data_IF_457910127289
#
_entry.id   IF_457910127289
#
_cell.length_a   1.000
_cell.length_b   1.000
_cell.length_c   1.000
_cell.angle_alpha   90.00
_cell.angle_beta   90.00
_cell.angle_gamma   90.00
#
_symmetry.space_group_name_H-M   'P 1'
#
loop_
_entity.id
_entity.type
_entity.pdbx_description
1 polymer ?
#
# COMPACT_ATOMS: atom_id res chain seq x y z
N UNK A 1 20.58 -0.39 -4.21
CA UNK A 1 19.25 -0.39 -4.41
C UNK A 1 18.54 0.15 -4.17
N UNK A 2 18.55 1.23 -2.72
CA UNK A 2 17.97 1.84 -1.90
C UNK A 2 18.06 3.22 -2.64
N UNK A 3 19.11 3.29 -2.82
CA UNK A 3 19.82 4.39 -3.23
C UNK A 3 18.98 5.10 -4.61
N UNK A 4 18.56 4.42 -5.53
CA UNK A 4 17.65 4.79 -6.66
C UNK A 4 16.36 4.90 -6.40
N UNK A 5 15.71 4.88 -5.18
CA UNK A 5 14.40 4.76 -4.87
C UNK A 5 14.01 5.91 -4.29
N UNK A 6 15.05 6.49 -3.94
CA UNK A 6 14.66 7.88 -3.50
C UNK A 6 14.04 7.60 -1.98
N UNK A 7 14.27 7.04 -1.42
CA UNK A 7 14.11 6.98 -0.01
C UNK A 7 14.60 7.63 1.37
N UNK A 8 14.49 7.95 1.86
CA UNK A 8 14.51 9.00 2.96
C UNK A 8 15.80 7.94 3.64
N UNK A 9 17.17 8.71 4.93
CA UNK A 9 17.82 7.42 5.23
C UNK A 9 17.21 6.90 6.71
N UNK A 10 15.96 7.25 7.14
CA UNK A 10 15.34 6.83 8.39
C UNK A 10 14.94 5.02 7.74
N UNK A 11 13.80 5.25 6.07
CA UNK A 11 13.72 3.91 5.58
C UNK A 11 14.60 3.20 5.53
N UNK A 12 15.98 3.84 5.08
CA UNK A 12 17.14 3.10 4.51
C UNK A 12 17.93 2.39 5.47
N UNK A 13 17.99 2.63 6.46
CA UNK A 13 18.40 2.61 8.12
C UNK A 13 17.21 1.06 8.43
N UNK A 14 16.22 0.96 8.86
CA UNK A 14 15.68 0.11 8.55
C UNK A 14 15.38 -0.71 8.16
N UNK A 15 14.97 -0.58 6.55
CA UNK A 15 15.51 -1.61 5.79
C UNK A 15 16.54 -2.39 5.40
N UNK A 16 18.08 -1.78 6.00
CA UNK A 16 19.44 -2.54 6.30
C UNK A 16 19.03 -3.14 7.68
N UNK A 17 18.49 -2.93 8.81
CA UNK A 17 18.12 -3.33 9.90
C UNK A 17 17.59 -4.96 9.85
N UNK A 18 16.56 -4.76 8.99
CA UNK A 18 15.67 -5.51 8.95
C UNK A 18 16.40 -6.81 7.47
N UNK A 19 17.07 -6.35 6.63
CA UNK A 19 17.49 -7.55 5.84
C UNK A 19 18.42 -7.74 7.19
N UNK A 20 19.71 -7.01 7.84
CA UNK A 20 20.60 -7.51 8.57
C UNK A 20 19.87 -9.04 9.44
N UNK A 21 18.93 -8.82 10.42
CA UNK A 21 18.33 -9.42 11.31
C UNK A 21 17.60 -10.61 10.34
N UNK A 22 17.09 -10.52 9.18
CA UNK A 22 16.75 -11.76 8.55
C UNK A 22 18.34 -12.97 7.73
N UNK A 23 19.08 -11.94 7.65
CA UNK A 23 20.26 -12.79 6.47
C UNK A 23 21.49 -13.42 7.61
N UNK A 24 21.18 -12.78 9.07
CA UNK A 24 22.11 -13.39 9.64
C UNK A 24 21.28 -14.49 10.47
N UNK A 25 19.95 -14.22 10.70
CA UNK A 25 19.13 -15.51 10.81
C UNK A 25 19.16 -16.49 9.79
N UNK A 26 18.71 -18.00 10.73
CA UNK A 26 18.60 -19.05 9.88
C UNK A 26 17.48 -18.95 8.50
N UNK A 27 16.52 -17.70 8.23
CA UNK A 27 15.93 -17.17 7.53
C UNK A 27 16.42 -17.65 5.62
N UNK A 28 17.39 -16.62 5.85
CA UNK A 28 18.29 -16.75 4.47
C UNK A 28 18.60 -17.78 3.83
N UNK A 29 18.68 -18.69 4.44
CA UNK A 29 19.68 -19.98 3.75
C UNK A 29 18.75 -21.00 2.92
N UNK A 30 19.41 -20.64 1.67
CA UNK A 30 18.88 -20.89 0.59
C UNK A 30 18.27 -20.52 -0.08
N UNK A 31 17.68 -18.89 -0.08
CA UNK A 31 16.64 -18.05 -0.24
C UNK A 31 18.28 -17.12 -0.75
N UNK A 32 17.02 -16.59 -2.35
CA UNK A 32 17.78 -15.46 -3.08
C UNK A 32 17.95 -14.13 -2.05
N UNK A 33 18.99 -13.59 -2.10
CA UNK A 33 19.53 -12.62 -1.27
C UNK A 33 18.67 -11.11 -1.96
N UNK A 34 18.82 -11.27 -3.22
CA UNK A 34 18.01 -10.32 -4.15
C UNK A 34 16.73 -9.85 -3.46
N UNK A 35 15.83 -11.07 -3.88
CA UNK A 35 14.35 -10.81 -3.20
C UNK A 35 14.11 -10.85 -1.80
N UNK A 36 15.10 -11.23 -1.04
CA UNK A 36 15.03 -10.79 0.91
C UNK A 36 14.87 -9.27 0.68
N UNK A 37 16.31 -8.80 -0.10
CA UNK A 37 16.71 -7.27 -0.08
C UNK A 37 15.35 -6.54 0.02
N UNK A 38 14.53 -6.57 -1.55
CA UNK A 38 13.30 -6.15 -2.13
C UNK A 38 12.57 -5.94 -1.13
N UNK A 39 12.28 -7.07 -0.70
CA UNK A 39 10.54 -7.67 0.25
C UNK A 39 11.20 -7.25 1.48
N UNK A 40 12.53 -7.13 2.33
CA UNK A 40 12.66 -6.08 3.22
C UNK A 40 12.35 -4.73 3.03
N UNK A 41 13.22 -3.85 2.35
CA UNK A 41 12.99 -2.38 1.54
C UNK A 41 11.60 -2.66 1.39
N UNK A 42 10.21 -2.99 0.56
CA UNK A 42 9.33 -2.96 0.61
C UNK A 42 8.08 -2.59 1.97
N UNK A 43 8.75 -3.54 2.53
CA UNK A 43 8.31 -4.06 3.90
C UNK A 43 8.75 -2.19 5.17
N UNK A 44 9.78 -2.36 5.32
CA UNK A 44 10.38 -0.77 5.93
C UNK A 44 9.91 0.63 4.78
N UNK A 45 9.51 0.39 3.92
CA UNK A 45 8.51 1.39 3.29
C UNK A 45 7.47 1.54 3.54
N UNK A 46 6.70 0.57 3.93
CA UNK A 46 4.93 0.27 4.62
C UNK A 46 4.97 0.71 5.45
N UNK A 47 6.36 0.67 6.74
CA UNK A 47 6.28 1.23 8.72
C UNK A 47 5.81 2.20 8.01
N UNK A 48 7.16 3.04 7.24
CA UNK A 48 6.91 4.36 7.35
C UNK A 48 5.43 5.08 6.26
N UNK A 49 4.80 4.91 6.09
CA UNK A 49 3.97 4.93 5.29
C UNK A 49 3.91 4.86 3.72
N UNK A 50 5.08 4.59 3.34
CA UNK A 50 5.86 4.69 1.70
C UNK A 50 5.20 3.93 0.90
N UNK A 51 4.49 3.68 0.02
CA UNK A 51 4.30 2.54 -0.77
C UNK A 51 5.15 2.33 -2.02
N UNK A 52 5.74 2.00 -1.96
CA UNK A 52 6.34 1.54 -3.37
C UNK A 52 5.57 0.76 -4.49
N UNK A 53 5.74 1.27 -5.49
CA UNK A 53 5.17 0.54 -6.97
C UNK A 53 6.40 -0.53 -6.94
N UNK A 54 5.48 -1.42 -7.73
CA UNK A 54 6.20 -2.39 -8.86
C UNK A 54 7.43 -1.88 -9.40
N UNK A 55 6.95 -0.35 -10.46
CA UNK A 55 7.71 -0.23 -11.01
C UNK A 55 8.65 0.46 -10.63
N UNK A 56 8.64 0.86 -9.20
CA UNK A 56 9.56 2.03 -8.60
C UNK A 56 10.94 1.05 -8.11
N UNK A 57 10.81 -0.33 -8.23
CA UNK A 57 12.25 -0.94 -7.46
C UNK A 57 12.70 -1.70 -8.96
N UNK A 58 14.36 -1.18 -9.26
CA UNK A 58 14.52 -1.73 -10.72
C UNK A 58 15.14 -2.89 -10.68
N UNK A 59 14.87 -3.79 -11.88
CA UNK A 59 15.17 -5.07 -12.04
C UNK A 59 14.39 -6.13 -11.13
N UNK A 60 13.07 -6.03 -11.18
CA UNK A 60 12.28 -6.59 -10.17
C UNK A 60 11.20 -7.09 -10.79
N UNK A 61 10.79 -6.66 -11.98
CA UNK A 61 9.20 -7.08 -12.46
C UNK A 61 9.40 -8.82 -12.95
N UNK A 62 10.20 -9.47 -13.17
CA UNK A 62 10.53 -10.73 -13.49
C UNK A 62 10.01 -11.52 -12.57
N UNK A 63 10.18 -11.30 -11.05
CA UNK A 63 10.38 -11.89 -9.60
C UNK A 63 9.61 -11.14 -8.92
N UNK A 64 8.65 -10.73 -9.41
CA UNK A 64 7.66 -9.91 -8.44
C UNK A 64 6.49 -10.88 -7.89
N UNK A 65 6.01 -12.31 -8.12
CA UNK A 65 5.50 -13.35 -7.74
C UNK A 65 6.41 -13.92 -6.56
N UNK A 66 7.67 -13.72 -6.43
CA UNK A 66 9.04 -14.08 -5.30
C UNK A 66 8.75 -13.39 -4.54
N UNK A 67 8.92 -11.98 -4.07
CA UNK A 67 9.03 -11.29 -3.89
C UNK A 67 7.64 -10.44 -3.06
N UNK A 68 6.93 -11.05 -3.68
CA UNK A 68 5.53 -11.60 -2.88
C UNK A 68 5.04 -11.94 -1.94
N UNK A 69 5.79 -13.33 -2.12
CA UNK A 69 5.84 -14.35 -1.03
C UNK A 69 7.14 -14.22 -0.11
N UNK A 70 7.74 -13.62 -0.57
CA UNK A 70 8.94 -13.21 0.67
C UNK A 70 8.62 -12.28 1.13
N UNK A 71 8.08 -11.14 1.29
CA UNK A 71 7.30 -10.31 1.56
C UNK A 71 6.38 -10.82 2.99
N UNK A 72 5.44 -11.60 2.66
CA UNK A 72 4.26 -12.35 3.60
C UNK A 72 5.55 -13.13 4.38
N UNK A 73 5.98 -14.30 3.93
CA UNK A 73 7.10 -14.90 4.89
C UNK A 73 8.09 -14.12 6.19
N UNK A 74 8.88 -12.89 5.55
CA UNK A 74 8.61 -11.86 6.47
C UNK A 74 8.01 -11.26 7.42
N UNK A 75 6.79 -10.92 6.62
CA UNK A 75 6.18 -10.15 8.03
C UNK A 75 5.80 -11.43 9.09
N UNK A 76 5.68 -12.57 8.58
CA UNK A 76 5.15 -13.83 9.23
C UNK A 76 6.09 -14.10 10.43
N UNK A 77 8.12 -13.96 9.93
CA UNK A 77 8.91 -14.41 10.87
C UNK A 77 9.59 -13.23 11.69
N UNK A 78 9.33 -12.09 11.22
CA UNK A 78 9.30 -10.64 12.10
C UNK A 78 8.22 -10.39 13.04
N UNK A 79 7.44 -10.96 12.90
CA UNK A 79 5.90 -10.33 13.37
C UNK A 79 5.43 -8.96 12.89
N UNK A 80 6.01 -8.08 12.30
CA UNK A 80 6.18 -7.21 11.92
C UNK A 80 4.81 -7.19 10.48
N UNK A 81 3.64 -6.20 11.19
CA UNK A 81 2.33 -6.19 10.29
C UNK A 81 2.59 -4.38 10.08
N UNK A 82 2.90 -3.90 8.97
CA UNK A 82 2.73 -1.96 8.94
C UNK A 82 1.46 -1.54 8.84
N UNK A 83 1.22 -1.13 9.99
CA UNK A 83 -0.15 -0.01 9.99
C UNK A 83 -1.44 -0.03 8.67
N UNK A 84 -2.33 0.10 9.29
CA UNK A 84 -3.77 0.03 7.99
C UNK A 84 -2.80 0.79 6.48
N UNK A 85 -2.49 0.26 5.86
CA UNK A 85 -1.44 0.97 4.47
C UNK A 85 -2.65 1.41 3.54
N UNK A 86 -3.48 1.43 3.58
CA UNK A 86 -5.09 2.21 3.36
C UNK A 86 -4.80 3.95 3.40
N UNK A 87 -4.67 3.83 4.83
CA UNK A 87 -4.81 5.38 5.64
C UNK A 87 -3.59 6.28 5.25
N UNK A 88 -2.24 5.59 5.11
CA UNK A 88 -1.09 6.85 4.26
C UNK A 88 -1.64 6.73 3.14
N UNK A 89 -1.87 5.57 1.96
CA UNK A 89 -2.82 6.18 0.76
C UNK A 89 -3.82 6.99 0.83
N UNK A 90 -4.43 7.21 1.09
CA UNK A 90 -5.40 8.67 1.50
C UNK A 90 -4.36 9.69 1.73
N UNK A 91 -4.47 9.73 2.70
CA UNK A 91 -3.02 10.76 2.93
C UNK A 91 -2.12 11.38 1.55
N UNK A 92 -1.57 10.70 0.84
CA UNK A 92 -0.53 10.77 0.25
C UNK A 92 -1.48 11.18 -1.15
N UNK A 93 -2.20 10.32 -1.58
CA UNK A 93 -3.43 11.34 -2.88
C UNK A 93 -4.13 12.13 -2.40
N UNK A 94 -4.53 12.57 -1.49
CA UNK A 94 -5.03 13.92 -1.04
C UNK A 94 -3.94 15.03 -1.65
N UNK A 95 -2.98 14.71 -0.87
CA UNK A 95 -1.74 15.97 -1.11
C UNK A 95 -1.49 15.66 -2.60
N UNK A 96 -1.33 14.48 -3.67
CA UNK A 96 -1.13 14.56 -4.80
C UNK A 96 -2.13 15.07 -5.62
N UNK A 97 -3.49 14.99 -5.08
CA UNK A 97 -4.91 15.92 -5.80
C UNK A 97 -4.90 17.45 -5.32
N UNK A 98 -4.23 17.68 -4.61
CA UNK A 98 -4.58 19.26 -4.12
C UNK A 98 -5.89 19.04 -3.15
N UNK A 99 -6.06 18.02 -2.09
CA UNK A 99 -7.29 17.89 -1.64
C UNK A 99 -7.01 18.44 -0.44
N UNK A 100 -7.94 19.56 0.23
CA UNK A 100 -8.01 20.01 1.64
C UNK A 100 -7.74 18.87 2.96
N UNK A 101 -7.62 19.16 3.94
CA UNK A 101 -7.94 18.60 5.34
C UNK A 101 -8.69 17.84 5.55
N UNK A 102 -10.19 18.59 5.02
CA UNK A 102 -10.96 18.19 5.18
C UNK A 102 -12.03 17.33 4.39
N UNK A 103 -11.62 17.30 3.61
CA UNK A 103 -11.76 16.05 2.15
C UNK A 103 -11.12 15.07 2.38
N UNK A 104 -9.73 15.11 3.22
CA UNK A 104 -8.45 13.95 3.99
C UNK A 104 -9.28 13.04 5.08
N UNK A 105 -9.81 13.99 5.91
CA UNK A 105 -10.19 13.65 7.14
C UNK A 105 -12.08 12.82 6.83
N UNK A 106 -13.03 13.60 5.99
CA UNK A 106 -13.92 12.90 5.69
C UNK A 106 -13.50 11.55 4.58
N UNK A 107 -12.43 11.11 3.75
CA UNK A 107 -11.85 10.14 3.22
C UNK A 107 -11.13 9.11 4.43
N UNK A 108 -11.08 9.70 4.94
CA UNK A 108 -10.47 8.39 6.05
C UNK A 108 -11.72 8.01 7.22
N UNK A 109 -12.61 8.89 7.57
CA UNK A 109 -13.84 8.56 8.01
C UNK A 109 -14.15 7.21 7.33
N UNK A 110 -14.85 7.58 5.78
CA UNK A 110 -15.44 6.84 4.95
C UNK A 110 -14.40 5.09 5.16
N UNK A 111 -13.63 5.51 4.87
CA UNK A 111 -12.45 4.28 4.83
C UNK A 111 -12.76 3.03 6.06
N UNK A 112 -12.48 4.12 7.61
CA UNK A 112 -12.95 3.44 9.02
C UNK A 112 -14.25 2.80 9.02
N UNK A 113 -15.19 3.40 8.20
CA UNK A 113 -16.98 2.53 8.02
C UNK A 113 -16.62 1.29 6.90
N UNK A 114 -15.82 1.49 6.15
CA UNK A 114 -15.39 0.36 5.11
C UNK A 114 -15.16 -0.99 5.46
N UNK A 115 -14.04 -0.36 6.74
CA UNK A 115 -13.50 -1.51 7.53
C UNK A 115 -14.14 -2.30 8.70
N UNK A 116 -15.33 -1.08 9.28
CA UNK A 116 -15.38 -1.61 10.38
C UNK A 116 -16.94 -2.70 9.80
N UNK A 117 -17.21 -2.26 8.47
CA UNK A 117 -17.67 -3.51 8.26
C UNK A 117 -17.33 -4.55 7.61
N UNK A 118 -16.13 -5.12 7.39
CA UNK A 118 -14.90 -6.01 6.63
C UNK A 118 -14.93 -5.77 5.35
N UNK A 119 -15.88 -4.96 4.54
CA UNK A 119 -15.50 -4.39 3.17
C UNK A 119 -14.52 -4.64 3.02
N UNK A 120 -13.32 -4.40 3.81
CA UNK A 120 -12.06 -4.02 2.52
C UNK A 120 -11.68 -5.07 2.23
N UNK A 121 -11.86 -6.19 3.03
CA UNK A 121 -11.09 -7.80 3.48
C UNK A 121 -11.30 -8.19 1.74
N UNK A 122 -10.22 -8.70 1.54
CA UNK A 122 -9.77 -8.94 -0.42
C UNK A 122 -9.72 -8.38 -1.05
N UNK A 123 -10.22 -6.69 -0.93
CA UNK A 123 -9.76 -5.51 -1.45
C UNK A 123 -7.95 -5.40 -1.81
N UNK A 124 -8.00 -4.19 -2.81
CA UNK A 124 -6.96 -4.08 -3.03
C UNK A 124 -6.52 -2.57 -2.47
N UNK A 125 -5.88 -2.25 -1.17
CA UNK A 125 -5.90 -0.84 -0.80
C UNK A 125 -5.70 0.25 -1.67
N UNK A 126 -4.95 -0.17 -2.42
CA UNK A 126 -5.26 1.52 -3.60
C UNK A 126 -6.57 2.03 -4.13
N UNK A 127 -7.36 0.31 -4.67
CA UNK A 127 -8.50 1.00 -4.82
C UNK A 127 -9.90 1.52 -3.96
N UNK A 128 -9.79 0.59 -2.61
CA UNK A 128 -10.36 1.39 -1.55
C UNK A 128 -9.94 2.83 -1.04
N UNK A 129 -8.88 3.13 -0.78
CA UNK A 129 -8.61 4.25 -0.77
C UNK A 129 -9.01 4.98 -2.12
N UNK A 130 -9.31 5.17 -3.32
CA UNK A 130 -9.24 5.91 -4.18
C UNK A 130 -11.00 5.88 -3.95
N UNK A 131 -11.44 4.97 -3.65
CA UNK A 131 -12.69 4.42 -3.46
C UNK A 131 -13.52 5.77 -2.08
N UNK A 132 -12.39 5.78 -1.38
CA UNK A 132 -13.00 6.35 -0.16
C UNK A 132 -12.72 7.63 -0.19
N UNK A 133 -12.02 8.59 -1.53
CA UNK A 133 -11.75 9.90 -1.43
C UNK A 133 -13.12 10.26 -2.31
N UNK A 134 -13.19 9.43 -3.03
CA UNK A 134 -14.62 9.82 -4.13
C UNK A 134 -15.77 9.89 -3.42
N UNK A 135 -15.87 8.84 -2.43
CA UNK A 135 -17.19 9.14 -1.95
C UNK A 135 -16.95 10.22 -0.91
N UNK A 136 -16.48 10.81 -0.11
CA UNK A 136 -15.92 12.01 0.51
C UNK A 136 -16.52 13.26 0.18
N UNK A 137 -17.08 12.64 -1.53
CA UNK A 137 -17.98 14.18 -2.06
C UNK A 137 -17.02 15.02 -2.69
N UNK A 138 -15.88 15.24 -2.84
CA UNK A 138 -14.79 15.96 -3.39
C UNK A 138 -15.13 15.59 -5.06
N UNK A 139 -14.80 16.64 -5.82
CA UNK A 139 -15.83 17.41 -7.17
C UNK A 139 -14.90 16.87 -7.62
N UNK A 140 -14.15 15.70 -7.66
CA UNK A 140 -13.06 14.62 -8.52
C UNK A 140 -13.77 13.66 -9.15
N UNK A 141 -13.01 13.93 -10.43
CA UNK A 141 -13.51 12.45 -11.30
C UNK A 141 -13.05 11.01 -10.94
N UNK A 142 -13.67 10.18 -10.80
CA UNK A 142 -12.93 9.04 -11.00
C UNK A 142 -11.80 8.58 -11.50
N UNK A 143 -11.84 9.24 -13.42
CA UNK A 143 -10.45 9.10 -13.91
C UNK A 143 -9.56 9.78 -13.01
N UNK A 144 -9.94 10.40 -12.76
CA UNK A 144 -8.14 11.24 -11.62
C UNK A 144 -8.08 10.48 -10.43
N UNK A 145 -9.03 9.99 -9.97
CA UNK A 145 -8.54 9.42 -8.45
C UNK A 145 -7.94 7.73 -9.18
N UNK A 146 -8.67 7.47 -10.43
CA UNK A 146 -8.11 6.20 -10.94
C UNK A 146 -6.24 6.21 -11.17
N UNK A 147 -6.33 7.49 -11.96
CA UNK A 147 -4.91 7.75 -12.23
C UNK A 147 -4.26 8.56 -11.42
N UNK A 148 -4.39 8.82 -10.44
CA UNK A 148 -3.34 9.40 -8.98
C UNK A 148 -3.02 7.92 -8.57
N UNK A 149 -4.09 6.91 -8.42
CA UNK A 149 -3.90 5.73 -7.45
C UNK A 149 -3.00 4.54 -8.17
N UNK A 150 -2.92 4.73 -9.63
CA UNK A 150 -2.25 4.32 -10.67
C UNK A 150 -3.20 2.68 -10.53
N UNK A 151 -4.45 2.93 -10.54
CA UNK A 151 -5.49 1.38 -11.03
C UNK A 151 -6.55 1.60 -11.77
N UNK A 152 -7.20 0.78 -12.73
CA UNK A 152 -7.86 1.05 -13.69
C UNK A 152 -9.17 1.38 -13.26
N UNK A 153 -9.99 2.43 -13.75
CA UNK A 153 -10.97 3.07 -13.57
C UNK A 153 -11.88 2.00 -13.66
N UNK A 154 -12.31 1.07 -14.25
CA UNK A 154 -13.36 0.31 -14.02
C UNK A 154 -13.24 -0.68 -13.08
N UNK A 155 -12.00 -1.00 -12.55
CA UNK A 155 -11.76 -1.90 -11.13
C UNK A 155 -12.32 -0.61 -10.14
N UNK A 156 -12.54 0.37 -10.03
CA UNK A 156 -12.54 1.54 -9.02
C UNK A 156 -14.52 1.76 -9.06
N UNK A 157 -14.73 1.84 -10.53
CA UNK A 157 -16.35 2.35 -10.73
C UNK A 157 -16.97 1.17 -9.99
N UNK A 158 -16.03 -0.64 -10.18
CA UNK A 158 -17.01 -1.95 -9.44
C UNK A 158 -16.93 -2.15 -8.14
N UNK A 159 -16.17 -1.38 -7.53
CA UNK A 159 -15.65 -1.44 -5.98
C UNK A 159 -16.75 -0.44 -5.57
N UNK A 160 -17.08 0.74 -6.40
CA UNK A 160 -17.75 1.80 -5.87
C UNK A 160 -19.43 0.85 -5.90
N UNK A 161 -19.37 0.39 -7.14
CA UNK A 161 -21.12 0.26 -6.92
C UNK A 161 -20.96 -0.55 -5.55
N UNK A 162 -19.90 -1.95 -5.74
CA UNK A 162 -20.24 -2.75 -4.57
C UNK A 162 -20.50 -2.36 -3.16
N UNK A 163 -19.73 -0.82 -3.02
CA UNK A 163 -20.03 -0.29 -1.52
C UNK A 163 -21.11 -0.04 -1.74
N UNK A 164 -21.88 0.95 -2.88
CA UNK A 164 -23.65 1.42 -3.10
C UNK A 164 -24.25 0.28 -2.24
N UNK A 165 -24.03 -0.72 -2.89
CA UNK A 165 -25.11 -1.85 -3.06
C UNK A 165 -25.29 -2.34 -1.62
N UNK A 166 -23.85 -2.33 -0.97
CA UNK A 166 -23.45 -3.40 0.65
C UNK A 166 -24.18 -1.79 2.14
N UNK A 167 -24.18 -0.64 1.50
CA UNK A 167 -25.15 0.02 2.09
C UNK A 167 -26.08 0.45 2.11
N UNK A 168 -26.69 -0.13 0.88
CA UNK A 168 -28.51 -0.03 0.87
C UNK A 168 -28.96 -1.23 1.55
N UNK A 169 -28.15 -2.46 1.81
CA UNK A 169 -28.63 -3.47 2.78
C UNK A 169 -28.09 -3.22 3.96
N UNK A 170 -27.66 -2.09 4.76
CA UNK A 170 -27.42 -2.06 6.16
C UNK A 170 -28.33 -0.81 6.58
#
# INVERSE_FOLDING_TARGET
MLECIGVGTTIRLEAYSLCHRLVYGDFATGKDKTVIAAAATMLACRLHGRVLGWKEIPGISTKMRRILRMYREIQYVSGITPDRYTHSIISRLCTDMDLSIYDAQRALSILNAMEKCNFTHGKKPQCVAAAAIVLAGTRISKSKAATAAQISEPGLKNLLRAWQSYNEEI
#
